data_IF_736898850401
#
_entry.id   IF_736898850401
#
_cell.length_a   1.000
_cell.length_b   1.000
_cell.length_c   1.000
_cell.angle_alpha   90.00
_cell.angle_beta   90.00
_cell.angle_gamma   90.00
#
_symmetry.space_group_name_H-M   'P 1'
#
loop_
_entity.id
_entity.type
_entity.pdbx_description
1 polymer ?
#
# COMPACT_ATOMS: atom_id res chain seq x y z
N UNK A 1 -8.16 -6.82 3.55
CA UNK A 1 -6.96 -7.55 3.70
C UNK A 1 -6.28 -6.09 2.83
N UNK A 2 -6.04 -4.73 3.49
CA UNK A 2 -5.55 -3.96 2.74
C UNK A 2 -4.07 -4.11 1.69
N UNK A 3 -3.62 -5.32 2.15
CA UNK A 3 -1.98 -5.33 1.55
C UNK A 3 -2.18 -6.68 0.18
N UNK A 4 -3.11 -6.61 0.20
CA UNK A 4 -3.82 -7.27 -1.50
C UNK A 4 -4.21 -5.88 -2.22
N UNK A 5 -4.93 -5.31 -1.75
CA UNK A 5 -5.50 -4.20 -2.25
C UNK A 5 -3.93 -3.20 -2.42
N UNK A 6 -3.22 -2.76 -2.30
CA UNK A 6 -2.33 -2.42 -2.11
C UNK A 6 -1.47 -3.03 -3.48
N UNK A 7 -0.84 -4.36 -3.11
CA UNK A 7 -0.45 -5.17 -3.98
C UNK A 7 -0.59 -5.07 -5.67
N UNK A 8 -2.34 -4.94 -5.52
CA UNK A 8 -3.37 -5.29 -6.80
C UNK A 8 -2.74 -4.11 -7.40
N UNK A 9 -3.55 -2.70 -6.96
CA UNK A 9 -3.40 -1.22 -7.56
C UNK A 9 -1.98 -1.28 -7.83
N UNK A 10 -1.35 -1.72 -7.13
CA UNK A 10 0.40 -1.14 -7.76
C UNK A 10 0.60 -2.36 -8.61
N UNK A 11 0.42 -3.05 -9.01
CA UNK A 11 0.45 -3.85 -10.62
C UNK A 11 -0.22 -3.69 -11.33
N UNK A 12 -1.70 -3.20 -11.27
CA UNK A 12 -2.81 -1.96 -12.37
C UNK A 12 -1.72 -1.25 -12.77
N UNK A 13 -1.07 -0.03 -11.80
CA UNK A 13 0.03 1.14 -12.54
C UNK A 13 0.96 0.39 -12.97
N UNK A 14 1.66 -0.79 -13.03
CA UNK A 14 2.33 -1.37 -14.25
C UNK A 14 3.92 -1.09 -12.72
N UNK A 15 3.31 -0.60 -11.21
CA UNK A 15 4.99 -0.39 -10.93
C UNK A 15 5.50 -1.34 -9.68
N UNK A 16 6.88 -1.27 -9.49
CA UNK A 16 7.43 -2.34 -8.65
C UNK A 16 7.10 -1.75 -7.01
N UNK A 17 7.53 -2.73 -6.09
CA UNK A 17 7.37 -2.39 -4.83
C UNK A 17 8.52 -0.75 -4.68
N UNK A 18 9.41 -0.71 -5.67
CA UNK A 18 10.15 0.69 -5.47
C UNK A 18 10.03 1.89 -5.67
N UNK A 19 9.06 1.41 -6.66
CA UNK A 19 8.49 2.68 -7.66
C UNK A 19 7.59 3.14 -6.69
N UNK A 20 6.61 2.41 -5.79
CA UNK A 20 5.58 2.75 -4.57
C UNK A 20 6.54 3.62 -3.79
N UNK A 21 7.62 2.72 -3.09
CA UNK A 21 8.12 3.53 -2.00
C UNK A 21 9.10 5.06 -2.55
N UNK A 22 9.25 5.23 -4.02
CA UNK A 22 9.65 6.67 -4.39
C UNK A 22 7.99 7.43 -4.41
N UNK A 23 6.99 7.26 -5.04
CA UNK A 23 5.45 7.45 -5.26
C UNK A 23 5.22 8.27 -3.66
N UNK A 24 5.10 7.15 -2.37
CA UNK A 24 4.94 7.45 -1.48
C UNK A 24 5.31 7.70 -0.25
N UNK A 25 6.90 8.17 -0.63
CA UNK A 25 7.53 8.27 0.27
C UNK A 25 8.20 7.34 1.59
N UNK A 26 7.43 6.21 1.45
CA UNK A 26 7.49 4.71 2.38
C UNK A 26 8.81 3.93 1.96
N UNK A 27 9.14 3.40 2.44
CA UNK A 27 10.75 2.47 2.98
C UNK A 27 10.10 1.50 1.90
N UNK A 28 10.95 0.72 0.48
CA UNK A 28 10.67 -0.25 -0.20
C UNK A 28 10.10 -1.17 0.83
N UNK A 29 11.03 -1.54 1.51
CA UNK A 29 10.74 -2.99 2.87
C UNK A 29 10.10 -2.81 3.83
N UNK A 30 9.50 -1.55 4.19
CA UNK A 30 7.91 -1.86 4.71
C UNK A 30 7.07 -2.14 3.89
N UNK A 31 6.88 -1.52 2.21
CA UNK A 31 6.09 -2.00 1.61
C UNK A 31 6.19 -3.49 1.21
N UNK A 32 7.00 -4.01 1.49
CA UNK A 32 7.48 -4.91 0.89
C UNK A 32 6.82 -5.96 2.06
N UNK A 33 6.88 -5.65 3.34
CA UNK A 33 6.26 -6.04 4.78
C UNK A 33 4.56 -6.36 4.62
N UNK A 34 4.51 -4.51 4.37
CA UNK A 34 3.21 -4.37 3.96
C UNK A 34 2.23 -5.59 3.19
N UNK A 35 2.63 -5.71 1.68
CA UNK A 35 1.91 -6.45 0.87
C UNK A 35 2.53 -7.83 1.18
N UNK A 36 3.25 -8.51 2.11
CA UNK A 36 3.25 -10.18 2.86
C UNK A 36 2.49 -10.10 4.11
N UNK A 37 1.44 -9.70 4.41
CA UNK A 37 1.11 -9.34 6.07
C UNK A 37 1.98 -9.46 7.21
N UNK A 38 3.31 -9.35 6.55
CA UNK A 38 4.10 -9.62 8.10
C UNK A 38 4.02 -8.31 9.35
N UNK A 39 3.32 -7.07 8.60
CA UNK A 39 2.96 -5.92 9.38
C UNK A 39 1.70 -5.81 9.34
N UNK A 40 1.48 -6.79 10.74
CA UNK A 40 -0.39 -6.76 11.45
C UNK A 40 -1.03 -5.14 11.64
N UNK A 41 0.16 -4.01 11.63
CA UNK A 41 -0.79 -3.25 11.64
C UNK A 41 0.33 -1.79 10.96
N UNK A 42 0.24 -1.38 10.03
CA UNK A 42 0.87 -0.13 9.24
C UNK A 42 0.33 0.74 9.94
N UNK A 43 1.67 1.73 10.28
CA UNK A 43 1.02 3.16 10.42
C UNK A 43 -0.04 3.86 9.73
N UNK A 44 -1.22 4.49 10.38
CA UNK A 44 -2.17 5.24 9.50
C UNK A 44 -1.65 6.29 8.93
N UNK A 45 -0.37 6.56 9.27
CA UNK A 45 0.49 7.41 8.37
C UNK A 45 1.09 7.22 7.41
N UNK A 46 1.38 5.89 7.15
CA UNK A 46 2.27 4.84 5.75
C UNK A 46 0.80 4.49 4.97
N UNK A 47 -0.61 4.43 5.51
CA UNK A 47 -1.52 4.04 5.02
C UNK A 47 -1.86 5.24 4.25
N UNK A 48 -2.06 6.55 4.50
CA UNK A 48 -2.17 7.88 3.99
C UNK A 48 -1.39 8.00 2.75
N UNK A 49 -0.12 7.66 3.15
CA UNK A 49 1.12 8.08 1.90
C UNK A 49 0.91 6.47 0.73
N UNK A 50 0.71 6.08 1.32
CA UNK A 50 0.25 4.46 0.30
C UNK A 50 -0.75 4.96 -0.39
N UNK A 51 -2.06 4.73 0.17
CA UNK A 51 -3.40 5.70 -0.60
C UNK A 51 -3.30 6.53 -1.69
N UNK A 52 -2.46 7.69 -1.50
CA UNK A 52 -1.91 9.06 -2.02
C UNK A 52 -1.93 8.85 -3.24
N UNK A 53 -0.35 7.74 -2.74
CA UNK A 53 0.18 7.44 -4.23
C UNK A 53 -0.77 6.70 -5.56
N UNK A 54 -1.47 5.97 -4.77
CA UNK A 54 -1.88 4.80 -5.43
C UNK A 54 -3.23 5.56 -6.03
N UNK A 55 -3.69 6.56 -5.83
CA UNK A 55 -4.69 7.49 -6.18
C UNK A 55 -6.12 6.78 -5.86
N UNK A 56 -6.04 6.36 -4.72
CA UNK A 56 -7.29 5.81 -4.27
C UNK A 56 -7.46 6.40 -2.90
N UNK A 57 -9.19 5.99 -2.57
CA UNK A 57 -9.80 6.34 -0.88
C UNK A 57 -8.96 5.20 0.02
N UNK A 58 -8.80 5.82 1.63
CA UNK A 58 -8.72 5.26 2.31
C UNK A 58 -9.71 4.04 2.37
N UNK A 59 -11.14 4.56 2.22
CA UNK A 59 -11.96 3.34 1.91
C UNK A 59 -12.05 2.30 1.19
N UNK A 60 -11.22 2.87 0.27
CA UNK A 60 -11.50 1.56 -1.01
C UNK A 60 -9.96 0.83 -0.14
N UNK A 61 -9.39 1.59 -0.01
CA UNK A 61 -7.90 0.64 0.44
C UNK A 61 -8.50 -0.47 1.41
N UNK A 62 -9.09 0.23 2.84
CA UNK A 62 -10.25 -1.00 3.79
C UNK A 62 -11.17 -1.34 3.29
N UNK A 63 -11.91 -1.21 2.04
CA UNK A 63 -13.05 -1.88 1.60
C UNK A 63 -12.87 -3.44 1.51
N UNK A 64 -12.09 -4.08 1.42
CA UNK A 64 -11.47 -5.65 1.31
C UNK A 64 -12.08 -5.97 3.06
N UNK A 65 -12.71 -5.71 3.92
CA UNK A 65 -13.17 -5.70 5.36
C UNK A 65 -14.54 -5.91 5.46
N UNK A 66 -15.42 -6.70 5.01
CA UNK A 66 -16.66 -6.64 4.86
C UNK A 66 -16.84 -8.53 4.71
#
# INVERSE_FOLDING_TARGET
>A
MIEQVIKEKRKNKGWTQLTLAKQSGVPQPTISQIERGERTSPSYQNIIKIAKALEISIEELEASCS
#
